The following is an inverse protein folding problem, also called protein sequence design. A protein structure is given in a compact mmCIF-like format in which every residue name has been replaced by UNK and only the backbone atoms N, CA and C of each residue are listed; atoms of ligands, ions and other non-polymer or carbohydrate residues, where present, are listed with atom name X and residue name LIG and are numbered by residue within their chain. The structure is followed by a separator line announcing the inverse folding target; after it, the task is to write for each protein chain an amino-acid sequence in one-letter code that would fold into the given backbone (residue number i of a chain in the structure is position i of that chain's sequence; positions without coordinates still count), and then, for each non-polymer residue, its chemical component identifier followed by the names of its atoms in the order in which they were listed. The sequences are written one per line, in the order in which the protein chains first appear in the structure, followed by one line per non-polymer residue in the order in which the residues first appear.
data_IF_203145341736
#
_entry.id   IF_203145341736
#
_cell.length_a   1.000
_cell.length_b   1.000
_cell.length_c   1.000
_cell.angle_alpha   90.00
_cell.angle_beta   90.00
_cell.angle_gamma   90.00
#
_symmetry.space_group_name_H-M   'P 1'
#
loop_
_entity.id
_entity.type
_entity.pdbx_description
1 polymer ?
#
# COMPACT_ATOMS: atom_id res chain seq x y z
N UNK A 1 -33.22 -5.89 23.20
CA UNK A 1 -31.45 -6.13 23.44
C UNK A 1 -30.99 -6.79 23.42
N UNK A 2 -30.25 -6.99 22.55
CA UNK A 2 -29.43 -8.74 21.81
C UNK A 2 -28.65 -8.07 23.14
N UNK A 3 -27.79 -8.88 23.53
CA UNK A 3 -26.40 -8.73 24.24
C UNK A 3 -25.47 -9.13 23.49
N UNK A 4 -24.65 -8.40 22.65
CA UNK A 4 -23.44 -8.66 21.71
C UNK A 4 -22.97 -9.21 22.55
N UNK A 5 -22.40 -10.57 22.38
CA UNK A 5 -21.34 -10.72 22.98
C UNK A 5 -20.00 -10.15 22.57
N UNK A 6 -19.28 -9.26 22.83
CA UNK A 6 -18.18 -8.71 22.29
C UNK A 6 -16.82 -9.78 21.71
N UNK A 7 -17.24 -10.74 21.81
CA UNK A 7 -16.28 -11.51 21.03
C UNK A 7 -16.52 -12.60 19.38
N UNK A 8 -17.84 -11.84 19.45
CA UNK A 8 -18.54 -12.04 18.20
C UNK A 8 -18.81 -11.11 17.28
N UNK A 9 -18.17 -11.76 16.02
CA UNK A 9 -18.29 -10.65 14.78
C UNK A 9 -19.02 -11.05 13.72
N UNK A 10 -19.45 -10.17 12.77
CA UNK A 10 -19.55 -11.04 11.17
C UNK A 10 -18.44 -11.51 10.62
N UNK A 11 -17.55 -10.74 10.81
CA UNK A 11 -16.48 -10.97 10.07
C UNK A 11 -15.12 -10.52 11.39
N UNK A 12 -13.98 -11.97 11.29
CA UNK A 12 -12.61 -11.01 11.34
C UNK A 12 -11.75 -11.58 10.25
N UNK A 13 -10.73 -10.18 10.04
CA UNK A 13 -9.55 -10.03 9.46
C UNK A 13 -8.27 -10.03 9.89
N UNK A 14 -7.57 -11.34 8.99
CA UNK A 14 -6.20 -11.27 9.81
C UNK A 14 -5.37 -10.42 9.25
N UNK A 15 -4.59 -9.81 9.69
CA UNK A 15 -3.66 -9.02 9.19
C UNK A 15 -3.96 -7.27 8.51
N UNK A 16 -2.84 -6.50 9.10
CA UNK A 16 -3.25 -4.88 9.63
C UNK A 16 -2.48 -4.34 8.17
N UNK A 17 -2.14 -4.52 7.45
CA UNK A 17 -1.44 -4.09 5.93
C UNK A 17 -2.70 -3.33 4.80
N UNK A 18 -2.76 -3.21 3.92
CA UNK A 18 -3.37 -2.14 3.56
C UNK A 18 -4.84 -2.84 2.97
N UNK A 19 -4.46 -3.91 2.39
CA UNK A 19 -5.46 -4.79 1.82
C UNK A 19 -6.41 -5.54 3.05
N UNK A 20 -6.13 -5.74 4.54
CA UNK A 20 -7.00 -5.75 5.39
C UNK A 20 -7.85 -4.25 5.66
N UNK A 21 -7.01 -3.72 5.79
CA UNK A 21 -7.69 -2.30 6.26
C UNK A 21 -8.43 -1.84 5.68
N UNK A 22 -8.44 -1.78 4.61
CA UNK A 22 -9.28 -1.97 2.75
C UNK A 22 -10.91 -2.78 3.18
N UNK A 23 -10.66 -3.96 3.65
CA UNK A 23 -11.47 -4.92 3.84
C UNK A 23 -12.14 -4.37 4.89
N UNK A 24 -11.84 -3.79 5.96
CA UNK A 24 -12.35 -3.68 7.32
C UNK A 24 -13.26 -2.41 7.35
N UNK A 25 -12.39 -1.32 6.27
CA UNK A 25 -13.47 -0.19 5.98
C UNK A 25 -14.83 -0.35 4.91
N UNK A 26 -14.60 -1.62 4.17
CA UNK A 26 -15.58 -1.80 3.17
C UNK A 26 -16.66 -2.65 4.12
N UNK A 27 -16.70 -3.92 4.27
CA UNK A 27 -17.30 -4.32 5.68
C UNK A 27 -17.87 -3.42 6.15
N UNK A 28 -17.30 -2.56 7.20
CA UNK A 28 -18.00 -2.00 8.00
C UNK A 28 -19.07 -0.53 7.64
N UNK A 29 -18.46 -0.53 6.25
CA UNK A 29 -19.63 1.07 5.40
C UNK A 29 -21.41 -0.22 5.09
N UNK A 30 -20.71 -1.16 4.50
CA UNK A 30 -21.95 -2.35 4.29
C UNK A 30 -22.54 -2.97 5.52
N UNK A 31 -22.16 -2.27 6.84
CA UNK A 31 -23.04 -2.54 8.08
C UNK A 31 -22.74 -3.73 8.38
N UNK A 32 -21.56 -4.31 8.26
CA UNK A 32 -20.76 -6.08 8.91
C UNK A 32 -20.07 -5.11 10.25
N UNK A 33 -20.42 -5.99 11.17
CA UNK A 33 -19.64 -5.84 12.54
C UNK A 33 -18.24 -6.87 12.17
N UNK A 34 -17.16 -5.90 12.53
CA UNK A 34 -15.64 -6.56 12.30
C UNK A 34 -14.94 -6.08 12.83
N UNK A 35 -14.33 -7.19 13.32
CA UNK A 35 -12.94 -7.38 14.16
C UNK A 35 -11.62 -7.38 13.03
N UNK A 36 -10.57 -6.94 13.01
CA UNK A 36 -9.24 -6.69 12.73
C UNK A 36 -8.09 -7.04 13.54
N UNK A 37 -7.29 -8.17 13.49
CA UNK A 37 -6.46 -8.78 14.04
C UNK A 37 -4.83 -8.50 13.20
N UNK A 38 -3.89 -7.26 13.82
CA UNK A 38 -2.67 -7.23 13.22
C UNK A 38 -1.55 -7.86 14.39
N UNK A 39 -0.97 -8.65 14.12
CA UNK A 39 0.06 -9.13 15.29
C UNK A 39 1.09 -8.05 15.87
N UNK A 40 1.65 -7.20 15.21
CA UNK A 40 2.61 -5.61 14.98
C UNK A 40 1.59 -4.35 15.08
N UNK A 41 2.48 -3.61 14.93
CA UNK A 41 1.80 -2.37 14.05
C UNK A 41 1.05 -2.46 12.94
N UNK A 42 -0.05 -1.40 12.39
CA UNK A 42 0.12 -1.33 11.27
C UNK A 42 0.54 -1.25 10.14
N UNK A 43 1.08 -2.08 9.00
CA UNK A 43 1.35 -1.95 7.64
C UNK A 43 3.40 -1.90 8.34
N UNK A 44 3.19 -3.00 9.20
CA UNK A 44 5.00 -3.48 9.14
C UNK A 44 5.39 -4.78 7.96
N UNK A 45 4.28 -5.41 7.15
CA UNK A 45 4.33 -6.10 6.17
C UNK A 45 4.74 -5.61 4.86
N UNK A 46 4.62 -6.11 3.69
CA UNK A 46 4.86 -5.73 2.52
C UNK A 46 4.19 -4.05 2.24
N UNK A 47 3.19 -3.45 2.95
CA UNK A 47 2.49 -2.62 2.67
C UNK A 47 3.46 -1.51 2.96
N UNK A 48 4.08 -1.29 4.34
CA UNK A 48 5.14 -0.48 4.76
C UNK A 48 6.61 -0.44 4.49
N UNK A 49 6.65 -1.63 3.15
CA UNK A 49 8.37 -2.10 2.83
C UNK A 49 8.13 -1.96 1.36
N UNK A 50 7.31 -0.93 0.92
CA UNK A 50 7.89 -0.44 -0.18
C UNK A 50 8.35 0.59 -0.80
N UNK A 51 8.61 1.62 -2.25
CA UNK A 51 8.65 2.52 -2.63
C UNK A 51 7.51 3.75 -2.64
N UNK A 52 6.26 3.21 -2.25
CA UNK A 52 4.92 4.44 -2.12
C UNK A 52 4.81 4.76 -3.35
N UNK A 53 5.00 4.37 -4.60
CA UNK A 53 5.07 4.43 -5.87
C UNK A 53 3.51 4.32 -5.95
N UNK A 54 2.63 5.30 -6.27
CA UNK A 54 1.12 4.99 -7.24
C UNK A 54 1.35 5.24 -8.43
N UNK A 55 1.30 3.55 -9.10
CA UNK A 55 1.67 3.19 -10.00
C UNK A 55 0.12 4.10 -11.05
N UNK A 56 0.17 4.29 -12.55
CA UNK A 56 -0.45 4.44 -13.40
C UNK A 56 -0.53 3.00 -14.45
N UNK A 57 0.04 2.17 -14.24
CA UNK A 57 0.49 0.75 -14.53
C UNK A 57 1.09 0.90 -15.57
N UNK A 58 1.63 1.81 -15.98
CA UNK A 58 2.43 2.11 -17.42
C UNK A 58 3.46 0.88 -17.89
N UNK A 59 4.49 1.24 -16.40
CA UNK A 59 5.57 -0.27 -16.48
C UNK A 59 4.70 -0.97 -16.91
N UNK A 60 3.59 -1.52 -16.52
CA UNK A 60 3.27 -2.70 -17.16
C UNK A 60 2.36 -3.06 -18.31
N UNK A 61 2.18 -2.27 -18.83
CA UNK A 61 1.38 -2.09 -20.14
C UNK A 61 1.91 -2.82 -21.40
N UNK A 62 3.41 -2.94 -21.33
CA UNK A 62 3.51 -3.57 -22.45
C UNK A 62 3.54 -4.97 -22.31
N UNK A 63 4.27 -5.77 -21.34
CA UNK A 63 3.93 -7.22 -20.73
C UNK A 63 2.45 -7.91 -19.94
N UNK A 64 1.74 -6.86 -19.57
CA UNK A 64 0.40 -7.26 -18.54
C UNK A 64 -0.60 -6.62 -19.14
N UNK A 65 -1.21 -5.69 -19.84
CA UNK A 65 -2.30 -5.10 -20.13
C UNK A 65 -3.10 -4.90 -18.58
N UNK A 66 -3.98 -6.02 -18.28
CA UNK A 66 -5.10 -6.05 -17.58
C UNK A 66 -4.79 -5.86 -16.19
N UNK A 67 -3.24 -6.18 -15.81
CA UNK A 67 -2.54 -5.16 -14.58
C UNK A 67 -2.41 -3.34 -14.90
N UNK A 68 -2.05 -3.32 -15.80
CA UNK A 68 -1.81 -2.03 -16.68
C UNK A 68 -3.64 -1.44 -16.12
N UNK A 69 -4.29 -1.97 -16.78
CA UNK A 69 -5.75 -0.98 -16.44
C UNK A 69 -6.48 -0.82 -14.94
N UNK A 70 -6.18 -1.70 -14.43
CA UNK A 70 -6.55 -2.03 -12.79
C UNK A 70 -5.57 -1.10 -12.26
N UNK A 71 -4.80 -0.66 -12.68
CA UNK A 71 -3.52 0.18 -11.58
C UNK A 71 -4.18 1.37 -11.71
N UNK A 72 -3.89 1.84 -13.69
CA UNK A 72 -4.92 3.42 -13.67
C UNK A 72 -6.22 3.40 -13.24
N UNK A 73 -7.26 2.40 -13.01
CA UNK A 73 -8.28 2.57 -12.66
C UNK A 73 -7.84 3.17 -11.09
N UNK A 74 -7.48 2.00 -10.18
CA UNK A 74 -7.08 2.60 -9.04
C UNK A 74 -6.70 3.89 -9.05
N UNK A 75 -5.42 4.05 -9.62
CA UNK A 75 -4.57 5.07 -9.63
C UNK A 75 -5.39 6.60 -9.08
N UNK A 76 -6.50 7.01 -10.45
CA UNK A 76 -7.63 7.94 -10.93
C UNK A 76 -8.20 8.04 -9.70
N UNK A 77 -9.15 6.68 -9.06
CA UNK A 77 -9.86 6.36 -7.38
C UNK A 77 -9.22 7.31 -6.42
N UNK A 78 -7.94 6.73 -6.41
CA UNK A 78 -7.25 6.77 -4.83
C UNK A 78 -6.91 8.56 -5.12
N UNK A 79 -6.51 9.49 -6.24
CA UNK A 79 -6.57 10.65 -6.08
C UNK A 79 -7.48 11.43 -5.86
N UNK A 80 -8.52 10.83 -5.81
CA UNK A 80 -10.22 11.47 -5.45
C UNK A 80 -9.67 11.24 -3.86
N UNK A 81 -10.14 10.22 -3.35
CA UNK A 81 -10.28 9.42 -2.18
C UNK A 81 -9.61 9.74 -0.87
N UNK A 82 -8.47 9.70 -1.37
CA UNK A 82 -6.97 9.76 -0.32
C UNK A 82 -6.18 10.77 -0.73
N UNK A 83 -6.32 11.95 -1.35
CA UNK A 83 -5.45 13.12 -1.50
C UNK A 83 -4.60 13.76 -0.47
N UNK A 84 -4.92 13.22 0.59
CA UNK A 84 -3.89 13.45 2.15
C UNK A 84 -2.89 12.72 1.53
N UNK A 85 -2.93 11.42 1.40
CA UNK A 85 -2.09 10.63 1.14
C UNK A 85 -1.05 10.25 -0.27
N UNK A 86 -1.57 10.97 -1.10
CA UNK A 86 -0.76 11.23 -2.10
C UNK A 86 -0.58 12.75 -2.81
N UNK A 87 0.71 12.38 -3.16
CA UNK A 87 1.48 13.83 -3.56
C UNK A 87 1.71 13.76 -5.41
N UNK A 88 1.03 14.57 -6.19
CA UNK A 88 0.97 14.19 -7.52
C UNK A 88 1.97 14.88 -8.26
N UNK A 89 2.70 13.87 -8.23
CA UNK A 89 4.52 13.84 -8.90
C UNK A 89 4.45 13.60 -10.50
N UNK A 90 3.73 12.87 -11.22
CA UNK A 90 3.48 12.38 -12.13
C UNK A 90 5.00 11.73 -12.52
N UNK A 91 4.97 10.99 -13.46
CA UNK A 91 6.12 9.95 -14.07
C UNK A 91 6.84 10.59 -15.41
N UNK A 92 7.80 9.91 -15.18
CA UNK A 92 9.06 10.21 -16.45
C UNK A 92 9.88 8.77 -16.80
N UNK A 93 9.50 8.62 -17.88
CA UNK A 93 9.86 7.09 -18.47
C UNK A 93 11.16 7.36 -19.26
N UNK A 94 12.28 7.75 -18.84
CA UNK A 94 13.34 8.66 -19.22
C UNK A 94 14.08 6.44 -20.23
N UNK A 95 14.66 7.38 -21.22
CA UNK A 95 15.54 6.25 -22.18
C UNK A 95 16.95 6.96 -22.41
N UNK A 96 18.02 5.91 -21.83
CA UNK A 96 19.18 7.02 -21.74
C UNK A 96 19.99 5.73 -23.28
N UNK A 97 21.10 6.64 -24.20
CA UNK A 97 21.94 6.12 -24.86
C UNK A 97 22.00 4.52 -24.95
N UNK A 98 21.89 3.74 -24.30
CA UNK A 98 22.77 2.70 -23.74
C UNK A 98 20.70 1.69 -24.04
N UNK A 99 19.82 2.21 -24.21
CA UNK A 99 18.43 1.64 -24.62
C UNK A 99 17.84 1.90 -25.73
N UNK A 100 16.59 1.26 -26.42
CA UNK A 100 16.47 0.81 -27.69
C UNK A 100 14.96 2.33 -27.61
N UNK A 101 15.33 3.00 -28.26
CA UNK A 101 14.48 4.56 -28.60
C UNK A 101 13.22 4.22 -29.53
N UNK A 102 13.34 3.41 -30.09
CA UNK A 102 12.08 2.96 -30.25
C UNK A 102 11.03 1.96 -29.65
N UNK A 103 11.48 1.42 -28.63
CA UNK A 103 10.42 1.29 -27.88
C UNK A 103 9.84 1.91 -26.97
N UNK A 104 9.58 3.57 -27.18
CA UNK A 104 8.96 4.35 -26.69
C UNK A 104 7.63 4.64 -27.56
N UNK A 105 7.60 4.33 -28.55
CA UNK A 105 6.33 4.18 -29.63
C UNK A 105 5.32 2.44 -28.95
N UNK A 106 6.12 1.45 -29.00
CA UNK A 106 5.81 0.51 -28.68
C UNK A 106 5.08 0.96 -26.86
N UNK A 107 5.65 1.54 -25.99
CA UNK A 107 5.48 1.70 -25.06
C UNK A 107 4.03 2.75 -24.82
N UNK A 108 4.09 3.91 -25.58
CA UNK A 108 3.47 4.13 -25.68
C UNK A 108 1.96 4.16 -26.22
N UNK A 109 1.92 3.33 -27.06
CA UNK A 109 0.68 2.57 -27.96
C UNK A 109 -0.11 1.30 -26.87
N UNK A 110 1.01 0.31 -25.85
CA UNK A 110 0.48 -0.15 -25.01
C UNK A 110 -0.02 0.79 -23.69
N UNK A 111 0.37 1.71 -23.27
CA UNK A 111 -0.07 2.53 -22.52
C UNK A 111 -1.68 3.20 -22.73
N UNK A 112 -1.33 3.92 -24.41
CA UNK A 112 -3.18 4.28 -24.69
C UNK A 112 -4.02 3.05 -24.34
N UNK A 113 -3.67 1.90 -25.22
CA UNK A 113 -4.49 0.21 -25.17
C UNK A 113 -5.13 0.24 -23.83
N UNK A 114 -4.20 0.48 -22.46
CA UNK A 114 -4.57 0.53 -21.16
C UNK A 114 -5.40 1.66 -21.03
N UNK A 115 -5.87 2.59 -21.55
CA UNK A 115 -6.54 3.83 -21.02
C UNK A 115 -5.45 5.07 -20.31
N UNK A 116 -3.89 4.60 -19.97
CA UNK A 116 -2.96 5.37 -19.82
C UNK A 116 -2.81 6.80 -20.53
N UNK A 117 -2.42 7.88 -19.82
CA UNK A 117 -2.15 8.63 -20.92
C UNK A 117 -0.78 8.62 -20.63
N UNK A 118 -0.29 8.49 -22.39
CA UNK A 118 1.28 8.64 -22.31
C UNK A 118 1.84 9.61 -23.19
N UNK A 119 2.22 10.76 -22.66
CA UNK A 119 2.86 11.39 -23.79
C UNK A 119 4.60 12.03 -23.95
N UNK A 120 4.93 11.37 -25.39
CA UNK A 120 6.30 11.54 -25.58
C UNK A 120 6.70 13.33 -25.11
N UNK A 121 7.73 13.79 -24.79
CA UNK A 121 8.56 14.99 -24.38
C UNK A 121 9.82 14.87 -24.88
N UNK A 122 10.29 16.19 -25.07
CA UNK A 122 11.12 16.67 -25.42
C UNK A 122 12.55 16.34 -24.24
N UNK A 123 13.47 15.94 -24.12
CA UNK A 123 14.91 15.49 -23.68
C UNK A 123 15.04 16.92 -23.07
N UNK A 124 14.85 18.22 -23.54
CA UNK A 124 15.51 19.36 -23.01
C UNK A 124 14.28 19.61 -22.51
N UNK A 125 13.34 19.89 -22.65
CA UNK A 125 11.92 19.94 -21.60
C UNK A 125 12.02 19.01 -20.52
N UNK A 126 12.25 17.87 -20.09
CA UNK A 126 12.53 16.62 -19.34
C UNK A 126 13.11 17.16 -18.53
N UNK A 127 14.62 17.95 -19.04
CA UNK A 127 15.73 18.01 -17.86
C UNK A 127 15.53 19.22 -17.24
N UNK A 128 14.40 20.35 -18.01
CA UNK A 128 13.95 21.54 -17.14
C UNK A 128 13.00 20.98 -15.93
N UNK A 129 12.22 20.21 -16.12
CA UNK A 129 11.30 19.86 -15.47
C UNK A 129 11.37 19.02 -14.09
N UNK A 130 12.80 18.01 -14.25
CA UNK A 130 13.54 17.47 -13.48
C UNK A 130 14.62 17.77 -13.80
N UNK A 131 15.68 18.34 -12.82
CA UNK A 131 17.00 18.79 -13.07
C UNK A 131 17.85 17.52 -12.58
N UNK A 132 17.45 16.78 -11.99
CA UNK A 132 18.14 15.79 -11.17
C UNK A 132 18.11 14.60 -12.15
N UNK A 133 17.69 14.43 -13.18
CA UNK A 133 17.20 13.21 -14.08
C UNK A 133 18.85 13.47 -15.14
N UNK A 134 19.33 12.00 -15.27
CA UNK A 134 20.46 11.70 -16.17
C UNK A 134 20.75 12.70 -17.22
N UNK A 135 21.43 13.91 -17.47
CA UNK A 135 21.71 14.49 -18.56
C UNK A 135 21.68 13.85 -19.75
N UNK A 136 21.92 12.84 -20.03
CA UNK A 136 22.07 11.85 -21.18
C UNK A 136 21.27 11.24 -21.98
N UNK A 137 19.89 11.67 -21.58
CA UNK A 137 18.55 11.05 -21.98
C UNK A 137 18.48 11.63 -23.22
N UNK A 138 17.65 10.63 -24.10
CA UNK A 138 17.53 10.90 -25.46
C UNK A 138 16.31 10.65 -25.69
N UNK A 139 14.95 10.57 -24.57
CA UNK A 139 13.77 10.64 -24.66
C UNK A 139 13.58 10.27 -23.87
N UNK A 140 12.14 10.81 -23.34
CA UNK A 140 10.99 10.57 -22.36
C UNK A 140 9.82 10.65 -22.65
N UNK A 141 8.90 9.83 -21.70
CA UNK A 141 7.75 10.25 -21.67
C UNK A 141 7.02 9.91 -20.64
N UNK A 142 6.27 11.35 -20.28
CA UNK A 142 5.52 11.63 -19.05
C UNK A 142 4.15 10.51 -18.59
N UNK A 143 3.71 10.12 -17.91
CA UNK A 143 2.59 9.40 -17.42
C UNK A 143 2.17 9.85 -15.59
N UNK A 144 0.87 9.60 -15.71
CA UNK A 144 -0.08 9.99 -14.50
C UNK A 144 0.73 8.73 -13.28
N UNK A 145 1.38 9.26 -12.64
CA UNK A 145 2.11 8.45 -11.80
C UNK A 145 1.76 9.32 -10.95
N UNK A 146 2.37 9.04 -9.58
CA UNK A 146 2.30 9.67 -8.51
C UNK A 146 2.84 9.30 -6.87
N UNK A 147 3.18 9.80 -6.24
CA UNK A 147 3.58 9.00 -4.64
C UNK A 147 2.47 8.72 -3.46
N UNK A 148 2.30 7.46 -3.17
CA UNK A 148 1.73 7.33 -1.92
C UNK A 148 2.07 6.93 -0.62
N UNK A 149 1.87 7.99 0.57
CA UNK A 149 2.49 7.24 2.05
C UNK A 149 0.99 5.96 2.08
N UNK A 150 2.10 5.17 2.53
CA UNK A 150 1.53 3.49 2.47
C UNK A 150 0.87 3.50 4.06
N UNK A 151 1.65 4.12 5.10
CA UNK A 151 1.29 4.79 6.49
C UNK A 151 -0.25 5.17 6.78
N UNK A 152 0.21 6.27 6.22
CA UNK A 152 -1.39 7.09 6.40
C UNK A 152 -2.80 6.99 4.96
N UNK A 153 -2.30 6.22 4.24
CA UNK A 153 -3.49 5.22 3.61
C UNK A 153 -4.02 4.20 4.36
N UNK A 154 -2.98 2.97 5.41
CA UNK A 154 -3.85 2.37 6.01
C UNK A 154 -4.36 3.15 6.91
N UNK A 155 -3.43 3.57 8.01
CA UNK A 155 -4.33 4.69 9.15
C UNK A 155 -5.66 5.13 8.06
N UNK A 156 -5.85 5.67 7.39
CA UNK A 156 -7.26 6.61 7.13
C UNK A 156 -8.28 5.59 7.03
N UNK A 157 -7.50 4.40 5.83
CA UNK A 157 -8.49 3.60 6.19
C UNK A 157 -9.32 2.49 7.60
N UNK A 158 -8.55 2.39 8.38
CA UNK A 158 -8.85 2.02 9.29
C UNK A 158 -9.42 2.80 10.64
N UNK A 159 -8.93 3.70 10.31
CA UNK A 159 -9.27 4.96 11.22
C UNK A 159 -11.17 5.03 10.41
N UNK A 160 -11.29 5.73 9.42
CA UNK A 160 -12.95 5.03 8.49
C UNK A 160 -13.42 3.82 8.92
N UNK A 161 -13.21 2.62 9.10
CA UNK A 161 -13.44 1.58 9.63
C UNK A 161 -14.32 1.53 11.27
N UNK A 162 -12.92 2.23 11.82
CA UNK A 162 -13.58 2.52 13.36
C UNK A 162 -14.86 3.17 13.53
N UNK A 163 -14.56 4.82 12.76
CA UNK A 163 -15.54 5.43 12.91
C UNK A 163 -16.88 4.74 12.58
N UNK A 164 -17.27 3.79 11.14
CA UNK A 164 -18.67 3.12 11.36
C UNK A 164 -18.65 1.39 12.04
N UNK A 165 -17.64 1.37 13.12
CA UNK A 165 -17.84 0.33 14.25
C UNK A 165 -16.95 -0.86 13.96
N UNK A 166 -15.79 -0.80 13.24
CA UNK A 166 -15.11 -1.73 13.19
C UNK A 166 -14.00 -1.73 14.30
N UNK A 167 -13.90 -2.91 15.06
CA UNK A 167 -12.72 -2.98 16.33
C UNK A 167 -11.17 -3.70 15.52
N UNK A 168 -10.56 -3.02 15.79
CA UNK A 168 -8.81 -3.05 15.38
C UNK A 168 -8.00 -3.12 16.20
N UNK A 169 -7.56 -4.37 16.54
CA UNK A 169 -6.86 -5.27 17.39
C UNK A 169 -4.94 -5.14 17.12
N UNK A 170 -4.30 -4.42 16.94
CA UNK A 170 -2.83 -4.52 16.99
C UNK A 170 -2.12 -5.00 18.20
N UNK A 171 -1.14 -6.15 17.95
CA UNK A 171 -0.30 -6.92 19.58
C UNK A 171 -1.02 -7.95 19.59
N UNK A 172 -2.04 -8.21 18.61
CA UNK A 172 -2.94 -9.60 18.51
C UNK A 172 -2.56 -10.60 17.51
N UNK A 173 -1.71 -11.69 17.69
CA UNK A 173 -1.40 -12.46 16.90
C UNK A 173 -2.30 -13.84 16.97
N UNK A 174 -2.72 -13.84 15.45
CA UNK A 174 -3.65 -14.91 15.42
C UNK A 174 -2.52 -16.21 15.13
N UNK A 175 -2.88 -17.16 16.48
CA UNK A 175 -2.42 -18.89 16.66
C UNK A 175 -2.88 -19.68 16.62
N UNK A 176 -4.19 -19.38 15.81
CA UNK A 176 -4.69 -20.99 15.38
C UNK A 176 -6.17 -20.34 14.54
N UNK A 177 -6.62 -21.29 13.94
CA UNK A 177 -8.12 -21.41 13.61
C UNK A 177 -9.00 -22.09 14.41
N UNK A 178 -10.47 -21.67 14.71
CA UNK A 178 -11.51 -22.56 15.28
C UNK A 178 -12.23 -23.08 14.08
N UNK A 179 -12.42 -24.60 13.93
CA UNK A 179 -12.85 -25.25 13.35
C UNK A 179 -14.45 -26.03 13.87
N UNK A 180 -14.95 -25.96 13.60
CA UNK A 180 -16.39 -27.01 13.62
C UNK A 180 -16.96 -27.86 12.46
N UNK A 181 -16.29 -29.09 12.25
CA UNK A 181 -16.85 -30.00 10.87
C UNK A 181 -15.87 -29.23 9.50
N UNK A 182 -16.39 -28.78 8.69
CA UNK A 182 -15.94 -28.54 7.77
C UNK A 182 -16.35 -27.03 7.89
N UNK A 183 -16.38 -26.12 8.75
CA UNK A 183 -16.13 -24.73 8.97
C UNK A 183 -15.80 -23.98 9.59
N UNK A 184 -14.63 -22.82 9.57
CA UNK A 184 -14.32 -22.15 10.36
C UNK A 184 -15.24 -21.30 10.97
N UNK A 185 -14.80 -21.15 12.44
CA UNK A 185 -16.34 -20.24 12.59
C UNK A 185 -15.32 -18.79 13.71
N UNK A 186 -14.07 -18.84 13.56
CA UNK A 186 -13.40 -18.63 14.25
C UNK A 186 -11.70 -18.37 14.48
N UNK A 187 -11.30 -17.63 15.47
CA UNK A 187 -9.61 -17.49 15.80
C UNK A 187 -8.97 -17.63 17.38
N UNK A 188 -8.09 -18.22 17.01
CA UNK A 188 -7.56 -18.41 18.71
C UNK A 188 -6.42 -17.21 18.12
N UNK A 189 -6.43 -16.28 19.42
CA UNK A 189 -4.91 -15.43 19.65
C UNK A 189 -4.50 -15.33 20.71
N UNK A 190 -3.48 -14.44 20.60
CA UNK A 190 -2.28 -13.70 21.64
C UNK A 190 -2.35 -12.42 21.66
N UNK A 191 -2.68 -12.20 22.90
CA UNK A 191 -2.58 -10.73 23.28
C UNK A 191 -1.13 -10.64 23.60
N UNK A 192 -0.17 -9.88 22.59
CA UNK A 192 1.16 -9.86 22.63
C UNK A 192 2.02 -9.11 23.94
N UNK A 193 0.85 -7.66 24.52
CA UNK A 193 1.58 -7.23 25.28
C UNK A 193 1.01 -8.00 26.75
N UNK A 194 0.12 -8.63 27.11
CA UNK A 194 -0.02 -9.65 27.77
C UNK A 194 0.17 -10.63 28.51
N UNK A 195 0.65 -11.17 27.04
CA UNK A 195 0.77 -12.51 26.83
C UNK A 195 -0.29 -13.46 27.44
N UNK A 196 -1.60 -12.85 26.77
CA UNK A 196 -2.65 -13.34 27.30
C UNK A 196 -3.80 -14.54 26.07
N UNK A 197 -3.95 -15.36 25.99
CA UNK A 197 -4.79 -16.16 25.32
C UNK A 197 -6.17 -16.11 25.04
N UNK A 198 -6.85 -15.68 23.89
CA UNK A 198 -8.47 -15.82 23.75
C UNK A 198 -9.00 -15.96 22.70
N UNK A 199 -10.52 -16.06 22.39
CA UNK A 199 -10.61 -17.10 21.29
C UNK A 199 -12.07 -15.83 20.49
N UNK A 200 -11.68 -15.53 19.23
CA UNK A 200 -13.20 -14.61 18.61
C UNK A 200 -13.41 -15.50 17.42
N UNK A 201 -14.95 -15.49 17.80
CA UNK A 201 -15.80 -15.99 16.42
C UNK A 201 -16.53 -15.33 15.72
N UNK A 202 -16.43 -15.09 14.40
CA UNK A 202 -16.99 -15.24 13.16
C UNK A 202 -18.11 -16.12 12.17
N UNK A 203 -18.87 -15.59 11.34
CA UNK A 203 -19.66 -15.77 10.20
C UNK A 203 -18.36 -16.36 9.79
N UNK A 204 -17.60 -14.96 8.94
CA UNK A 204 -16.53 -15.48 7.90
C UNK A 204 -15.36 -15.07 8.57
N UNK A 205 -14.15 -15.78 8.16
CA UNK A 205 -12.91 -15.60 8.48
C UNK A 205 -12.30 -14.88 7.41
N UNK A 206 -11.46 -13.22 7.07
CA UNK A 206 -10.47 -13.29 5.81
C UNK A 206 -9.14 -13.66 6.22
N UNK A 207 -8.22 -14.35 5.46
CA UNK A 207 -6.94 -14.48 5.92
C UNK A 207 -6.40 -12.86 4.73
N UNK A 208 -5.98 -11.82 5.42
CA UNK A 208 -5.06 -11.03 4.27
C UNK A 208 -3.91 -10.64 5.40
N UNK A 209 -3.25 -11.73 5.49
CA UNK A 209 -1.65 -11.65 6.17
C UNK A 209 -0.83 -11.39 5.31
N UNK A 210 -1.00 -11.27 3.58
CA UNK A 210 -0.10 -11.12 3.18
C UNK A 210 0.73 -12.24 2.69
N UNK A 211 2.10 -12.20 2.55
CA UNK A 211 2.86 -13.07 2.66
C UNK A 211 3.18 -14.55 4.00
N UNK A 212 2.64 -14.31 5.04
CA UNK A 212 2.11 -14.87 5.94
C UNK A 212 0.69 -16.00 6.09
N UNK A 213 0.14 -15.57 4.94
CA UNK A 213 -1.45 -16.00 4.72
C UNK A 213 -1.39 -17.61 4.43
N UNK A 214 -0.14 -18.27 4.35
CA UNK A 214 0.38 -19.49 3.84
C UNK A 214 -0.20 -20.40 5.18
N UNK A 215 0.54 -19.54 6.13
CA UNK A 215 0.54 -19.64 7.61
C UNK A 215 -0.06 -20.25 8.23
N UNK A 216 -1.18 -19.07 7.89
CA UNK A 216 -2.63 -19.42 8.55
C UNK A 216 -3.27 -20.15 7.93
N UNK A 217 -3.69 -20.22 6.37
CA UNK A 217 -4.14 -21.31 5.96
C UNK A 217 -3.78 -22.82 6.28
N UNK A 218 -2.35 -22.68 6.96
CA UNK A 218 -1.82 -24.17 7.33
C UNK A 218 -2.48 -24.22 8.94
N UNK A 219 -3.02 -23.53 9.28
CA UNK A 219 -3.59 -23.99 11.16
C UNK A 219 -5.17 -24.55 10.75
N UNK A 220 -6.02 -24.61 9.06
CA UNK A 220 -6.64 -25.48 8.81
C UNK A 220 -6.24 -26.49 8.22
N UNK A 221 -5.37 -26.88 7.79
CA UNK A 221 -4.61 -28.03 7.27
C UNK A 221 -4.91 -27.61 5.48
N UNK A 222 -4.91 -26.69 5.35
CA UNK A 222 -5.07 -25.75 3.80
C UNK A 222 -4.02 -25.47 3.43
N UNK A 223 -3.99 -25.48 1.66
CA UNK A 223 -2.18 -25.11 1.19
C UNK A 223 -2.75 -23.88 0.46
N UNK A 224 -2.33 -22.89 0.92
CA UNK A 224 -2.02 -21.66 -0.10
C UNK A 224 -0.55 -21.35 -0.40
N UNK A 225 0.17 -21.35 -1.81
CA UNK A 225 1.28 -21.68 -2.48
C UNK A 225 1.81 -20.37 -2.40
N UNK A 226 3.04 -19.70 -1.69
CA UNK A 226 3.19 -18.49 -2.03
C UNK A 226 4.86 -18.84 -2.72
N UNK A 227 5.15 -17.75 -3.14
CA UNK A 227 6.56 -17.73 -3.55
C UNK A 227 7.01 -16.26 -3.85
N UNK A 228 7.66 -16.09 -2.39
CA UNK A 228 8.54 -15.08 -2.01
C UNK A 228 9.68 -14.01 -2.14
N UNK A 229 9.07 -12.98 -3.15
CA UNK A 229 10.15 -12.51 -3.76
C UNK A 229 10.07 -11.19 -2.69
N UNK A 230 11.85 -11.16 -2.45
CA UNK A 230 12.47 -9.92 -1.26
C UNK A 230 13.00 -8.91 -2.78
N UNK A 231 12.42 -8.05 -2.23
CA UNK A 231 13.07 -6.39 -2.97
C UNK A 231 13.65 -5.71 -1.82
N UNK A 232 14.73 -4.92 -2.26
CA UNK A 232 15.18 -4.44 -1.30
C UNK A 232 15.25 -2.91 -1.93
N UNK A 233 15.55 -1.60 -0.95
CA UNK A 233 15.61 -0.13 -1.01
C UNK A 233 16.57 0.46 -0.65
N UNK A 234 16.90 1.72 -0.85
CA UNK A 234 17.68 2.54 -0.06
C UNK A 234 16.59 3.97 -0.11
N UNK A 235 16.75 4.53 1.03
CA UNK A 235 15.94 6.12 1.38
C UNK A 235 17.48 7.12 1.24
N UNK A 236 17.56 8.17 0.75
CA UNK A 236 18.57 8.88 0.51
C UNK A 236 18.26 10.07 1.43
N UNK A 237 19.38 10.90 2.08
CA UNK A 237 19.15 11.48 3.26
C UNK A 237 18.40 13.10 2.97
N UNK A 238 17.96 13.23 1.68
CA UNK A 238 17.22 14.49 0.84
C UNK A 238 16.52 13.88 0.20
N UNK A 239 15.16 14.98 -0.47
CA UNK A 239 14.93 14.74 -1.67
C UNK A 239 15.32 15.40 -2.77
N UNK A 240 15.98 14.75 -3.77
CA UNK A 240 16.61 14.78 -5.20
C UNK A 240 15.78 14.95 -6.54
N UNK A 241 14.85 14.17 -6.41
CA UNK A 241 13.87 14.23 -7.50
C UNK A 241 12.20 15.47 -7.63
N UNK A 242 11.48 15.68 -8.44
CA UNK A 242 10.20 15.93 -8.13
C UNK A 242 9.25 14.92 -9.03
N UNK A 243 9.21 14.44 -9.79
CA UNK A 243 8.95 13.28 -10.67
C UNK A 243 9.15 11.77 -9.98
N UNK A 244 8.46 11.04 -10.40
CA UNK A 244 9.12 9.74 -10.26
C UNK A 244 9.68 9.49 -11.19
N UNK A 245 10.75 8.97 -11.49
CA UNK A 245 11.98 8.50 -12.59
C UNK A 245 12.10 6.72 -13.16
N UNK A 246 11.52 6.23 -14.03
CA UNK A 246 11.66 5.40 -14.39
C UNK A 246 12.69 4.84 -15.78
N UNK A 247 13.09 3.83 -16.25
CA UNK A 247 13.83 3.38 -17.30
C UNK A 247 12.37 2.82 -18.47
N UNK A 248 12.47 3.73 -19.78
CA UNK A 248 11.59 3.42 -21.04
C UNK A 248 12.23 2.08 -21.59
N UNK A 249 11.56 1.00 -21.10
CA UNK A 249 12.70 -0.34 -21.32
C UNK A 249 11.82 -1.57 -20.60
N UNK A 250 11.86 -2.47 -20.76
CA UNK A 250 11.22 -3.80 -20.43
C UNK A 250 11.50 -3.99 -19.07
N UNK A 251 11.04 -3.87 -17.75
CA UNK A 251 11.32 -3.74 -16.02
C UNK A 251 12.18 -4.79 -15.72
N UNK A 252 12.93 -3.85 -15.09
CA UNK A 252 14.57 -4.60 -14.35
C UNK A 252 14.45 -3.62 -12.90
N UNK A 253 15.58 -4.73 -12.31
CA UNK A 253 15.87 -4.04 -11.11
C UNK A 253 16.41 -2.92 -11.07
N UNK A 254 15.93 -2.17 -9.89
CA UNK A 254 16.44 -0.55 -9.50
C UNK A 254 16.10 0.35 -10.87
N UNK A 255 15.11 0.21 -11.48
CA UNK A 255 14.60 0.92 -12.65
C UNK A 255 13.94 2.17 -11.77
N UNK A 256 12.95 2.46 -10.33
CA UNK A 256 12.56 3.08 -10.10
C UNK A 256 13.36 4.25 -9.00
N UNK A 257 13.16 5.65 -9.28
CA UNK A 257 13.49 6.44 -8.04
C UNK A 257 12.04 7.62 -7.93
N UNK A 258 11.69 7.37 -6.45
CA UNK A 258 10.60 7.91 -6.27
C UNK A 258 10.94 8.54 -5.15
N UNK A 259 10.21 10.10 -5.38
CA UNK A 259 10.15 11.30 -4.50
C UNK A 259 9.23 10.82 -3.42
N UNK A 260 9.39 11.16 -1.96
CA UNK A 260 8.66 11.25 -1.14
C UNK A 260 9.30 12.18 0.06
N UNK A 261 8.05 13.20 0.52
CA UNK A 261 7.97 14.14 1.10
C UNK A 261 9.35 14.72 0.82
N UNK A 262 10.16 14.81 2.06
CA UNK A 262 11.64 15.06 2.42
C UNK A 262 13.25 14.45 1.72
N UNK A 263 12.63 13.59 1.03
CA UNK A 263 13.28 12.81 1.09
C UNK A 263 13.26 11.60 -0.39
N UNK A 264 14.17 10.93 -1.22
CA UNK A 264 13.91 10.06 -2.36
C UNK A 264 14.02 8.51 -2.02
N UNK A 265 13.57 7.29 -2.52
CA UNK A 265 13.49 6.57 -2.55
C UNK A 265 14.44 5.65 -3.68
N UNK A 266 14.98 4.85 -4.07
CA UNK A 266 15.11 4.15 -4.98
C UNK A 266 15.11 2.30 -4.76
N UNK A 267 14.71 1.60 -5.26
CA UNK A 267 13.57 0.29 -5.62
C UNK A 267 13.22 0.00 -6.76
N UNK A 268 13.17 -1.39 -6.88
CA UNK A 268 13.71 -2.07 -6.04
C UNK A 268 14.36 -3.55 -6.94
N UNK A 269 15.22 -4.02 -5.83
CA UNK A 269 15.49 -5.31 -6.50
C UNK A 269 14.45 -6.61 -6.31
N UNK A 270 14.74 -7.73 -6.50
CA UNK A 270 13.86 -8.88 -7.16
C UNK A 270 14.81 -9.94 -6.70
N UNK A 271 14.56 -10.72 -5.39
CA UNK A 271 15.53 -11.98 -5.20
C UNK A 271 14.51 -12.71 -5.06
N UNK A 272 14.72 -13.90 -5.23
CA UNK A 272 13.77 -15.45 -4.65
C UNK A 272 14.33 -15.74 -3.18
N UNK A 273 13.19 -16.15 -2.26
CA UNK A 273 13.44 -16.05 -0.73
C UNK A 273 12.97 -17.57 -0.65
N UNK A 274 13.28 -18.24 0.31
CA UNK A 274 12.41 -19.59 1.13
C UNK A 274 11.92 -18.79 1.90
N UNK A 275 10.52 -19.70 2.21
CA UNK A 275 9.50 -19.21 2.59
C UNK A 275 9.46 -19.41 4.16
N UNK A 276 10.81 -20.20 4.61
CA UNK A 276 11.45 -20.21 6.22
C UNK A 276 11.82 -18.69 6.32
N UNK A 277 12.37 -17.95 5.84
CA UNK A 277 13.20 -16.77 5.70
C UNK A 277 12.43 -15.87 5.74
N UNK A 278 11.13 -15.62 5.33
CA UNK A 278 9.76 -14.69 4.93
C UNK A 278 10.42 -13.43 6.02
N UNK A 279 10.82 -13.88 7.55
CA UNK A 279 10.79 -12.91 8.15
C UNK A 279 11.91 -12.58 8.67
N UNK A 280 12.87 -12.95 7.92
CA UNK A 280 14.77 -12.33 8.23
C UNK A 280 14.96 -11.40 6.78
N UNK A 281 14.15 -10.42 6.58
CA UNK A 281 13.77 -9.67 5.77
C UNK A 281 15.87 -8.50 5.67
N UNK A 282 16.97 -9.36 5.46
CA UNK A 282 18.39 -8.50 5.46
C UNK A 282 18.96 -8.06 3.68
N UNK A 283 18.76 -6.71 3.86
CA UNK A 283 19.50 -6.17 2.46
C UNK A 283 20.76 -6.36 2.38
N UNK A 284 21.55 -6.80 1.60
CA UNK A 284 22.67 -7.36 1.25
C UNK A 284 23.65 -6.40 0.61
N UNK A 285 24.72 -6.60 0.56
CA UNK A 285 26.10 -5.62 0.11
C UNK A 285 25.54 -5.37 -1.65
N UNK A 286 25.42 -6.63 -2.06
CA UNK A 286 25.75 -6.47 -3.57
C UNK A 286 24.10 -5.89 -4.15
N UNK A 287 23.09 -6.63 -3.43
CA UNK A 287 21.66 -5.46 -3.49
C UNK A 287 21.88 -4.02 -3.76
N UNK A 288 22.64 -3.28 -2.54
CA UNK A 288 22.83 -2.34 -2.34
C UNK A 288 23.49 -1.76 -4.02
N UNK A 289 24.44 -2.59 -4.24
CA UNK A 289 25.57 -1.83 -5.52
C UNK A 289 24.86 -2.15 -6.48
N UNK A 290 23.74 -2.66 -7.07
CA UNK A 290 22.94 -2.99 -7.52
C UNK A 290 22.01 -1.58 -7.95
N UNK A 291 21.47 -1.51 -6.31
CA UNK A 291 20.54 0.35 -6.19
C UNK A 291 21.29 1.47 -6.19
N UNK A 292 22.42 1.51 -6.22
CA UNK A 292 23.02 2.71 -6.34
C UNK A 292 23.58 2.79 -8.09
N UNK A 293 24.26 1.67 -8.43
CA UNK A 293 24.81 1.56 -9.72
C UNK A 293 23.40 2.09 -10.98
N UNK A 294 22.70 1.36 -10.92
CA UNK A 294 20.87 1.64 -11.87
C UNK A 294 20.50 3.19 -11.19
N UNK A 295 20.81 3.41 -10.10
CA UNK A 295 19.66 4.72 -9.41
C UNK A 295 20.52 6.25 -10.09
N UNK A 296 22.04 5.94 -10.19
CA UNK A 296 22.79 6.82 -10.86
C UNK A 296 22.85 7.13 -12.06
N UNK A 297 22.09 6.08 -13.01
CA UNK A 297 21.84 5.73 -14.06
C UNK A 297 20.78 6.79 -14.33
N UNK A 298 19.50 6.60 -13.63
CA UNK A 298 18.34 7.58 -13.51
C UNK A 298 18.71 8.94 -13.11
N UNK A 299 19.49 8.99 -11.89
CA UNK A 299 19.69 10.73 -11.43
C UNK A 299 20.82 10.55 -10.91
N UNK A 300 22.06 11.20 -11.85
CA UNK A 300 24.03 10.60 -11.28
C UNK A 300 23.84 12.03 -9.78
N UNK A 301 23.04 12.51 -9.46
CA UNK A 301 23.54 13.07 -8.40
C UNK A 301 23.09 12.24 -6.85
N UNK A 302 22.89 10.95 -7.44
CA UNK A 302 22.72 9.65 -6.59
C UNK A 302 24.44 9.41 -5.65
N UNK A 303 25.51 9.18 -6.23
CA UNK A 303 26.62 9.50 -6.94
C UNK A 303 27.22 10.12 -5.35
N UNK A 304 26.79 11.17 -5.00
CA UNK A 304 26.98 12.07 -4.04
C UNK A 304 26.34 12.20 -2.88
N UNK A 305 24.98 11.81 -3.02
CA UNK A 305 24.05 11.34 -2.14
C UNK A 305 24.05 10.40 -0.86
N UNK A 306 23.85 11.33 0.47
CA UNK A 306 23.91 9.62 1.79
C UNK A 306 23.17 9.32 1.52
N UNK A 307 22.94 7.56 1.78
CA UNK A 307 22.12 7.17 2.28
C UNK A 307 21.71 6.70 3.63
N UNK A 308 20.65 7.04 4.21
CA UNK A 308 19.88 7.12 5.13
C UNK A 308 19.90 6.10 6.29
N UNK A 309 19.16 4.58 4.91
CA UNK A 309 18.42 3.75 5.52
C UNK A 309 18.82 2.50 4.21
N UNK A 310 18.62 1.50 4.40
CA UNK A 310 18.62 0.43 3.77
C UNK A 310 17.19 -0.49 3.82
N UNK A 311 16.80 -1.28 3.26
CA UNK A 311 15.47 -2.44 4.06
C UNK A 311 14.88 -3.00 2.95
N UNK A 312 14.26 -3.89 3.31
CA UNK A 312 13.94 -4.92 2.67
C UNK A 312 12.23 -5.32 2.58
N UNK A 313 11.58 -5.66 1.59
CA UNK A 313 10.06 -5.64 1.89
C UNK A 313 9.77 -7.32 1.12
N UNK A 314 9.06 -8.41 1.42
CA UNK A 314 8.49 -9.57 0.49
C UNK A 314 7.12 -9.44 0.16
N UNK A 315 7.09 -9.84 -1.36
CA UNK A 315 6.51 -9.24 -1.82
C UNK A 315 5.31 -10.66 -2.13
N UNK A 316 3.94 -11.13 -1.63
CA UNK A 316 3.25 -12.04 -1.43
C UNK A 316 3.06 -12.63 -2.51
N UNK A 317 3.71 -12.91 -4.07
CA UNK A 317 3.48 -13.08 -4.58
C UNK A 317 2.58 -15.20 -4.92
N UNK A 318 1.73 -15.29 -5.42
CA UNK A 318 1.24 -16.55 -5.22
C UNK A 318 0.98 -17.85 -6.89
N UNK A 319 1.36 -18.41 -6.90
CA UNK A 319 1.07 -19.28 -8.37
C UNK A 319 -0.68 -19.36 -8.27
N UNK A 320 -0.88 -19.45 -9.90
CA UNK A 320 -2.03 -19.89 -10.22
C UNK A 320 -2.10 -21.39 -9.80
N UNK A 321 -3.37 -22.25 -9.35
CA UNK A 321 -3.85 -23.54 -9.03
C UNK A 321 -3.18 -24.05 -10.53
N UNK A 322 -3.01 -23.54 -11.46
CA UNK A 322 -2.46 -24.02 -12.95
C UNK A 322 -0.91 -23.91 -13.38
N UNK A 323 -0.06 -23.73 -12.41
CA UNK A 323 1.21 -23.45 -12.71
C UNK A 323 2.12 -24.07 -11.41
N UNK A 324 2.22 -25.71 -11.57
CA UNK A 324 2.92 -25.81 -10.39
C UNK A 324 4.46 -25.63 -10.41
N UNK A 325 4.95 -25.09 -11.18
CA UNK A 325 6.24 -24.74 -11.68
C UNK A 325 6.92 -23.75 -10.97
N UNK A 326 5.68 -22.78 -10.82
CA UNK A 326 6.23 -21.17 -10.00
C UNK A 326 6.63 -20.10 -11.17
N UNK A 327 6.75 -20.78 -12.88
CA UNK A 327 7.13 -19.47 -13.55
C UNK A 327 6.41 -18.92 -13.96
N UNK A 328 5.26 -19.17 -14.17
CA UNK A 328 4.79 -17.90 -14.30
C UNK A 328 3.78 -17.16 -13.16
N UNK A 329 4.63 -16.81 -12.01
CA UNK A 329 3.91 -16.52 -11.33
C UNK A 329 3.15 -15.01 -11.19
N UNK A 330 2.44 -15.13 -10.91
CA UNK A 330 0.95 -13.35 -11.20
C UNK A 330 1.74 -12.43 -10.17
N UNK A 331 1.43 -11.31 -10.88
CA UNK A 331 1.31 -10.56 -9.76
C UNK A 331 0.00 -10.03 -9.94
N UNK A 332 -1.35 -10.26 -10.51
CA UNK A 332 -2.86 -10.22 -9.60
C UNK A 332 -3.52 -10.24 -8.79
N UNK A 333 -3.95 -10.27 -8.48
CA UNK A 333 -5.28 -10.37 -7.10
C UNK A 333 -5.46 -12.06 -7.44
N UNK A 334 -5.28 -12.74 -6.13
CA UNK A 334 -6.03 -13.77 -6.26
C UNK A 334 -6.45 -14.08 -5.11
N UNK A 335 -8.01 -14.32 -5.20
CA UNK A 335 -9.05 -14.73 -4.38
C UNK A 335 -9.43 -15.70 -4.18
N UNK A 336 -9.07 -16.60 -2.86
CA UNK A 336 -9.87 -18.05 -2.85
C UNK A 336 -10.54 -18.40 -1.60
N UNK A 337 -11.82 -18.74 -2.22
CA UNK A 337 -12.99 -19.24 -0.97
C UNK A 337 -12.44 -20.84 -0.93
N UNK A 338 -12.34 -21.15 0.22
CA UNK A 338 -11.85 -22.51 0.26
C UNK A 338 -12.76 -23.42 0.52
N UNK A 339 -14.63 -22.43 0.57
CA UNK A 339 -15.38 -23.58 0.63
C UNK A 339 -15.97 -24.54 -0.82
N UNK A 340 -15.72 -23.64 -2.02
CA UNK A 340 -15.32 -23.91 -3.75
C UNK A 340 -14.04 -24.86 -3.72
N UNK A 341 -12.75 -24.10 -3.21
CA UNK A 341 -11.71 -24.93 -3.17
C UNK A 341 -11.54 -26.18 -2.47
N UNK A 342 -11.66 -25.75 -0.99
CA UNK A 342 -11.37 -27.17 -0.40
C UNK A 342 -11.92 -27.93 0.43
N UNK A 343 -13.25 -27.15 0.00
CA UNK A 343 -14.94 -27.98 1.29
C UNK A 343 -14.77 -27.25 2.48
N UNK A 344 -14.26 -26.05 2.73
CA UNK A 344 -13.90 -25.49 4.11
C UNK A 344 -14.56 -24.25 3.84
N UNK A 345 -15.58 -24.00 4.48
CA UNK A 345 -17.08 -23.02 4.64
C UNK A 345 -16.10 -21.71 5.60
N UNK A 346 -16.85 -20.92 5.62
CA UNK A 346 -16.21 -19.41 6.54
C UNK A 346 -15.13 -18.77 6.47
N UNK A 347 -14.64 -19.49 5.11
CA UNK A 347 -12.62 -18.81 5.37
C UNK A 347 -12.73 -18.44 4.04
N UNK A 348 -11.96 -17.16 3.49
CA UNK A 348 -11.63 -16.65 2.81
C UNK A 348 -10.03 -16.20 2.29
N UNK A 349 -9.44 -16.61 1.69
CA UNK A 349 -8.13 -15.63 1.69
C UNK A 349 -8.17 -14.95 0.50
N UNK A 350 -7.40 -13.88 0.94
CA UNK A 350 -6.65 -12.82 -0.55
C UNK A 350 -5.56 -12.59 -0.45
N UNK A 351 -4.67 -12.47 -1.71
CA UNK A 351 -3.07 -11.54 -1.72
C UNK A 351 -3.04 -11.53 -2.93
N UNK A 352 -1.68 -11.08 -3.31
CA UNK A 352 -1.19 -10.75 -4.49
C UNK A 352 -1.34 -9.50 -4.67
N UNK A 353 -1.72 -9.32 -5.35
CA UNK A 353 -2.00 -7.86 -6.24
C UNK A 353 -0.78 -6.59 -5.87
N UNK A 354 -1.28 -5.53 -5.84
CA UNK A 354 -0.29 -4.53 -5.64
C UNK A 354 -1.03 -3.33 -4.52
N UNK A 355 0.20 -2.03 -4.01
CA UNK A 355 -0.15 -0.98 -2.92
C UNK A 355 -1.32 -0.53 -3.51
N UNK A 356 -2.08 0.30 -4.68
CA UNK A 356 -2.63 1.03 -4.87
C UNK A 356 -3.76 -0.12 -5.68
N UNK A 357 -3.85 -0.89 -5.62
CA UNK A 357 -5.33 -2.06 -6.05
C UNK A 357 -5.67 -2.69 -4.62
N UNK A 358 -5.19 -2.42 -3.66
CA UNK A 358 -6.01 -2.89 -2.01
C UNK A 358 -7.35 -2.69 -2.46
N UNK A 359 -7.74 -1.57 -2.41
CA UNK A 359 -9.35 -0.89 -2.67
C UNK A 359 -10.06 -2.23 -3.39
N UNK A 360 -9.53 -2.07 -4.94
CA UNK A 360 -10.27 -3.52 -5.43
C UNK A 360 -10.10 -4.46 -4.69
N UNK A 361 -8.62 -5.24 -4.25
CA UNK A 361 -8.52 -6.07 -3.31
C UNK A 361 -9.80 -6.27 -2.32
N UNK A 362 -9.95 -5.44 -1.77
CA UNK A 362 -10.90 -5.05 -0.28
C UNK A 362 -12.33 -5.45 -0.96
N UNK A 363 -12.42 -5.10 -1.84
CA UNK A 363 -14.13 -5.45 -2.59
C UNK A 363 -14.45 -5.98 -3.30
N UNK A 364 -13.58 -7.04 -3.95
CA UNK A 364 -13.68 -8.39 -3.94
C UNK A 364 -13.87 -9.21 -2.70
N UNK A 365 -13.06 -9.02 -2.04
CA UNK A 365 -12.69 -9.80 -0.77
C UNK A 365 -14.35 -9.69 -0.05
N UNK A 366 -14.84 -8.31 -0.16
CA UNK A 366 -15.77 -8.33 0.98
C UNK A 366 -17.26 -8.83 0.00
N UNK A 367 -17.55 -8.53 -1.33
CA UNK A 367 -17.80 -9.47 -1.97
C UNK A 367 -18.22 -10.70 -1.90
N UNK A 368 -17.16 -11.27 -1.58
CA UNK A 368 -17.07 -12.77 -1.15
C UNK A 368 -17.96 -13.00 -0.08
N UNK A 369 -17.68 -12.08 1.07
CA UNK A 369 -17.92 -12.10 2.49
C UNK A 369 -19.54 -12.10 2.08
N UNK A 370 -20.03 -10.60 1.74
CA UNK A 370 -21.50 -10.52 1.16
C UNK A 370 -22.31 -11.89 0.68
N UNK A 371 -21.81 -12.17 -0.11
CA UNK A 371 -22.33 -13.27 -0.89
C UNK A 371 -22.84 -14.07 0.51
N UNK A 372 -21.36 -14.86 1.05
CA UNK A 372 -21.99 -15.90 2.53
C UNK A 372 -22.77 -15.11 3.29
N UNK A 373 -23.10 -13.97 3.60
CA UNK A 373 -23.55 -13.57 4.52
C UNK A 373 -25.19 -13.13 4.02
N UNK A 374 -25.40 -13.43 2.56
CA UNK A 374 -26.54 -12.63 2.27
C UNK A 374 -26.62 -10.83 2.52
N UNK A 375 -25.64 -10.51 2.84
CA UNK A 375 -25.69 -8.63 2.76
C UNK A 375 -25.71 -8.66 1.26
N UNK A 376 -26.69 -7.38 0.59
CA UNK A 376 -26.90 -6.93 -0.63
C UNK A 376 -26.92 -5.52 -0.44
N UNK A 377 -26.03 -5.02 0.30
CA UNK A 377 -25.32 -3.47 0.65
C UNK A 377 -23.74 -3.37 -0.72
N UNK A 378 -23.69 -2.57 -1.40
CA UNK A 378 -23.15 -2.09 -2.33
C UNK A 378 -21.84 -1.70 -1.75
N UNK A 379 -20.35 -2.19 -2.71
CA UNK A 379 -19.53 -1.27 -1.84
C UNK A 379 -19.82 0.02 -2.68
N UNK A 380 -18.91 1.09 -1.84
CA UNK A 380 -18.64 2.77 -2.19
C UNK A 380 -17.45 3.13 -2.12
N UNK A 381 -16.57 2.24 -1.92
CA UNK A 381 -15.24 2.68 -1.50
C UNK A 381 -14.81 3.25 -2.90
N UNK A 382 -14.85 3.34 -3.53
CA UNK A 382 -14.54 4.11 -4.56
C UNK A 382 -14.66 5.37 -4.91
N UNK A 383 -16.36 5.86 -4.47
CA UNK A 383 -16.66 7.20 -4.33
C UNK A 383 -16.99 7.89 -2.90
N UNK A 384 -16.51 7.15 -1.45
CA UNK A 384 -16.35 8.31 -0.24
C UNK A 384 -14.98 7.98 -0.12
N UNK A 385 -14.29 9.54 0.14
CA UNK A 385 -13.25 10.52 0.51
C UNK A 385 -12.97 9.52 2.10
N UNK A 386 -11.91 9.19 2.03
CA UNK A 386 -10.96 9.06 3.68
C UNK A 386 -11.26 10.02 3.94
N UNK A 387 -10.62 9.74 5.68
CA UNK A 387 -10.90 10.46 6.67
C UNK A 387 -9.44 11.13 6.52
N UNK A 388 -9.88 12.94 6.71
CA UNK A 388 -8.39 13.79 5.65
C UNK A 388 -8.05 14.55 4.28
N UNK A 389 -9.21 13.67 3.25
CA UNK A 389 -10.04 14.04 2.14
C UNK A 389 -11.34 13.89 1.92
N UNK A 390 -12.25 14.44 3.07
CA UNK A 390 -13.48 14.56 2.83
C UNK A 390 -13.79 16.15 2.20
N UNK A 391 -13.04 16.61 2.84
CA UNK A 391 -12.69 18.98 2.16
C UNK A 391 -11.83 18.56 1.19
N UNK A 392 -11.86 19.88 0.56
CA UNK A 392 -10.79 20.01 -0.09
C UNK A 392 -9.60 20.79 0.46
N UNK A 393 -8.21 20.40 -0.17
CA UNK A 393 -7.19 21.58 0.64
C UNK A 393 -7.59 22.98 0.95
N UNK A 394 -8.36 23.57 -0.14
CA UNK A 394 -8.64 24.93 -0.41
C UNK A 394 -9.28 25.66 1.23
N UNK A 395 -10.27 24.82 1.19
CA UNK A 395 -11.06 25.15 2.36
C UNK A 395 -10.80 24.82 3.74
N UNK A 396 -9.85 23.60 3.63
CA UNK A 396 -9.09 23.18 4.82
C UNK A 396 -7.92 24.64 5.39
N UNK A 397 -7.52 25.09 3.96
CA UNK A 397 -6.33 25.51 4.36
C UNK A 397 -7.16 27.00 5.09
N UNK A 398 -7.97 27.97 4.91
CA UNK A 398 -8.76 29.08 5.35
C UNK A 398 -8.87 28.75 6.68
N UNK A 399 -9.38 27.59 7.12
CA UNK A 399 -9.56 26.86 8.32
C UNK A 399 -8.12 27.16 9.34
N UNK A 400 -6.98 27.00 8.67
CA UNK A 400 -6.05 27.15 9.22
C UNK A 400 -4.71 28.21 9.07
N UNK A 401 -5.05 29.32 8.63
CA UNK A 401 -4.84 30.19 7.47
C UNK A 401 -3.52 30.89 8.59
N UNK A 402 -4.23 30.77 10.22
CA UNK A 402 -3.48 31.40 11.40
C UNK A 402 -2.09 30.79 11.67
N UNK A 403 -2.00 29.82 11.28
CA UNK A 403 -0.59 28.81 11.52
C UNK A 403 0.47 29.72 10.27
N UNK A 404 1.64 29.49 11.28
CA UNK A 404 2.93 29.62 9.92
C UNK A 404 2.80 28.65 8.56
N UNK A 405 3.51 29.35 7.32
CA UNK A 405 3.43 28.28 6.10
C UNK A 405 3.71 26.96 6.18
N UNK A 406 4.94 26.82 6.92
CA UNK A 406 5.67 25.78 7.12
C UNK A 406 4.44 24.74 7.85
N UNK A 407 3.86 24.75 8.95
CA UNK A 407 3.09 24.10 9.58
C UNK A 407 1.75 23.88 8.74
N UNK A 408 1.46 24.98 8.19
CA UNK A 408 -0.29 24.26 7.37
C UNK A 408 0.59 23.18 6.60
N UNK A 409 1.24 23.35 5.35
CA UNK A 409 2.08 22.40 4.47
C UNK A 409 2.07 20.87 4.93
N UNK A 410 3.02 20.95 6.73
CA UNK A 410 3.15 19.38 7.15
C UNK A 410 1.81 18.97 7.62
N UNK A 411 1.30 19.79 8.08
CA UNK A 411 0.01 19.96 8.91
C UNK A 411 -1.06 18.96 7.59
N UNK A 412 -1.45 19.67 6.90
CA UNK A 412 -2.01 19.49 5.94
C UNK A 412 -2.19 18.33 5.25
N UNK A 413 -0.22 17.85 4.75
CA UNK A 413 -0.02 16.58 4.39
C UNK A 413 -0.12 15.28 5.03
N UNK A 414 0.16 15.73 6.58
CA UNK A 414 -0.79 14.88 7.60
C UNK A 414 -1.94 14.03 7.39
N UNK A 415 -2.73 15.08 7.74
CA UNK A 415 -3.92 14.89 8.40
C UNK A 415 -5.06 15.66 7.37
N UNK A 416 -4.56 15.95 6.83
CA UNK A 416 -5.62 16.71 5.44
C UNK A 416 -6.28 17.54 6.16
N UNK A 417 -7.83 17.53 5.68
CA UNK A 417 -8.95 17.54 6.37
C UNK A 417 -9.64 18.18 8.00
N UNK A 418 -8.52 16.91 8.37
CA UNK A 418 -8.73 16.87 9.94
C UNK A 418 -7.65 17.64 10.92
N UNK A 419 -6.49 18.79 10.07
CA UNK A 419 -5.79 19.58 10.21
C UNK A 419 -6.86 19.85 11.74
N UNK A 420 -8.03 21.33 11.25
CA UNK A 420 -8.42 21.74 12.15
C UNK A 420 -8.74 21.15 13.72
N UNK A 421 -9.25 20.06 13.47
CA UNK A 421 -9.60 19.40 14.84
C UNK A 421 -8.20 18.95 16.33
N UNK A 422 -7.19 19.20 15.89
CA UNK A 422 -6.11 19.74 16.78
C UNK A 422 -5.56 20.61 17.14
N UNK A 423 -5.83 21.94 16.38
CA UNK A 423 -5.33 23.34 16.74
C UNK A 423 -6.37 23.80 17.67
N UNK A 424 -6.39 23.47 18.68
CA UNK A 424 -6.67 24.13 19.84
C UNK A 424 -6.41 25.68 19.90
N UNK A 425 -7.43 26.19 20.45
CA UNK A 425 -7.00 27.83 21.27
C UNK A 425 -6.05 28.29 21.79
N UNK A 426 -5.17 27.27 22.63
CA UNK A 426 -3.70 27.19 23.38
C UNK A 426 -2.59 27.96 22.25
N UNK A 427 -1.56 28.52 22.94
CA UNK A 427 0.22 28.67 22.21
C UNK A 427 0.34 27.32 22.42
N UNK A 428 0.38 26.72 23.23
CA UNK A 428 0.74 25.27 23.67
C UNK A 428 0.42 24.39 22.15
N UNK A 429 -0.73 24.08 21.74
CA UNK A 429 -1.16 23.98 20.62
C UNK A 429 -0.26 23.95 19.39
N UNK A 430 0.55 24.76 18.99
CA UNK A 430 0.98 25.35 17.92
C UNK A 430 2.26 25.43 18.24
N UNK A 431 2.96 25.09 19.35
CA UNK A 431 4.32 25.06 19.72
C UNK A 431 5.29 23.40 19.09
N UNK A 432 6.35 23.88 18.42
CA UNK A 432 6.59 22.69 17.46
C UNK A 432 7.70 21.71 19.20
N UNK A 433 7.11 20.70 18.36
CA UNK A 433 7.67 19.30 19.29
C UNK A 433 9.25 18.82 18.69
N UNK A 434 8.72 18.68 17.13
CA UNK A 434 9.64 18.89 15.75
C UNK A 434 9.93 19.22 15.05
N UNK A 435 11.33 19.77 15.00
CA UNK A 435 11.48 21.14 13.61
C UNK A 435 11.32 20.68 12.39
N UNK A 436 12.19 19.64 12.62
CA UNK A 436 12.32 18.65 11.07
C UNK A 436 11.63 18.25 10.44
N UNK A 437 9.93 18.00 11.20
CA UNK A 437 8.57 16.99 10.56
C UNK A 437 7.79 18.70 10.54
N UNK A 438 8.12 19.38 11.43
CA UNK A 438 7.15 20.64 11.50
C UNK A 438 6.07 19.93 12.37
N UNK A 439 6.18 19.25 13.23
CA UNK A 439 4.97 18.73 14.72
C UNK A 439 4.94 19.12 15.73
N UNK A 440 3.43 19.44 15.73
CA UNK A 440 3.07 20.73 16.51
C UNK A 440 2.49 19.53 18.15
N UNK A 441 2.51 20.54 19.37
CA UNK A 441 2.17 19.37 20.55
C UNK A 441 0.91 19.62 20.19
N UNK A 442 -0.02 20.42 19.84
CA UNK A 442 -1.51 19.74 19.99
C UNK A 442 -1.64 18.73 18.72
N UNK A 443 -1.07 18.20 17.49
CA UNK A 443 -0.92 17.30 17.22
C UNK A 443 -0.70 15.88 17.90
N UNK A 444 0.63 15.72 18.26
CA UNK A 444 0.80 14.74 19.45
C UNK A 444 -0.12 14.53 20.28
N UNK A 445 -0.99 15.66 20.70
CA UNK A 445 -2.23 14.97 21.91
C UNK A 445 -3.27 14.67 21.17
N UNK A 446 -3.59 15.01 19.96
CA UNK A 446 -4.73 14.47 19.18
C UNK A 446 -4.69 13.14 18.56
N UNK A 447 -3.42 12.46 18.43
CA UNK A 447 -2.86 10.90 17.89
C UNK A 447 -2.99 10.73 19.42
N UNK A 448 -2.60 11.05 20.47
CA UNK A 448 -2.69 10.46 21.69
C UNK A 448 -4.39 9.90 22.62
N UNK A 449 -4.84 10.68 22.09
CA UNK A 449 -6.46 10.68 22.88
C UNK A 449 -7.54 9.88 21.75
N UNK A 450 -6.60 9.23 20.62
CA UNK A 450 -7.80 8.80 19.43
C UNK A 450 -6.91 7.35 19.61
N UNK A 451 -5.75 7.14 19.20
CA UNK A 451 -5.45 6.13 19.45
C UNK A 451 -6.01 4.63 20.65
#
# INVERSE_FOLDING_TARGET
MTIHDPRYSDVIIIGGGATGAGIARDCALRGLSVTLLERHDIATGATGRNHGLLHSGARYAVTDGESARECIAENQILKRIARHCIEPTDGLFITLPEDDLAFQDTFITACTAAGIQAEAMDPALARRLEPSVNPALIGAVKVPDGTVDPFRLTAANMLDAREHGAQILTGHEVTGLIREGHRICGVRILDTQYNEHSELYAAVVVNAAGIWGQRIAEYADLSVRMFPAKGSLLILDHRINNHVINRCRKPSDADILVPGDTISLIGTTSTHVDYSEIDYNRVIAEEVDILLREGEKLAPVMAQTRILRAYAGVRPLVASDNDPSGRNVSRGIVLLDHAERDGMDGFITITGGKLMTYRLMAEWATDAVCRKLGNTERCVTAEQPLPGSRQSTEKTLQKIISLPAPLRGSAIYRHGDRTPQWLGEGRLSRSLVCECEAVTAGEVQYVRWRA
#
